data_IF_148358340833
#
_entry.id   IF_148358340833
#
_cell.length_a   1.000
_cell.length_b   1.000
_cell.length_c   1.000
_cell.angle_alpha   90.00
_cell.angle_beta   90.00
_cell.angle_gamma   90.00
#
_symmetry.space_group_name_H-M   'P 1'
#
loop_
_entity.id
_entity.type
_entity.pdbx_description
1 polymer ?
#
# COMPACT_ATOMS: atom_id res chain seq x y z
N UNK A 1 13.23 -12.05 -34.35
CA UNK A 1 13.18 -12.16 -32.88
C UNK A 1 14.10 -11.36 -32.30
N UNK A 2 13.77 -10.37 -31.24
CA UNK A 2 14.82 -9.44 -30.52
C UNK A 2 15.81 -10.26 -29.92
N UNK A 3 17.45 -9.68 -29.86
CA UNK A 3 18.48 -10.65 -29.45
C UNK A 3 18.88 -11.69 -29.44
N UNK A 4 18.57 -12.47 -30.71
CA UNK A 4 18.66 -13.73 -31.00
C UNK A 4 17.97 -14.70 -30.04
N UNK A 5 16.83 -14.39 -29.93
CA UNK A 5 15.54 -14.80 -29.08
C UNK A 5 14.70 -16.41 -29.89
N UNK A 6 14.15 -16.92 -29.81
CA UNK A 6 13.29 -18.48 -30.82
C UNK A 6 11.96 -18.12 -29.96
N UNK A 7 10.94 -18.84 -30.95
CA UNK A 7 10.09 -19.00 -31.18
C UNK A 7 9.37 -19.71 -31.65
N UNK A 8 8.73 -20.92 -30.95
CA UNK A 8 7.54 -21.39 -31.61
C UNK A 8 5.99 -22.14 -31.04
N UNK A 9 5.34 -21.31 -32.46
CA UNK A 9 3.82 -21.51 -32.00
C UNK A 9 3.15 -23.14 -32.31
N UNK A 10 2.26 -23.28 -31.22
CA UNK A 10 1.44 -24.81 -31.21
C UNK A 10 0.07 -24.37 -31.70
N UNK A 11 -0.49 -25.84 -32.54
CA UNK A 11 -1.63 -25.51 -33.36
C UNK A 11 -2.92 -25.44 -31.90
N UNK A 12 -2.87 -25.47 -30.68
CA UNK A 12 -3.29 -25.18 -29.74
C UNK A 12 -3.58 -23.51 -29.14
N UNK A 13 -3.14 -22.66 -29.68
CA UNK A 13 -2.87 -21.58 -29.85
C UNK A 13 -1.43 -20.84 -28.45
N UNK A 14 -0.64 -21.99 -28.31
CA UNK A 14 -0.08 -21.58 -27.30
C UNK A 14 1.44 -21.46 -27.76
N UNK A 15 2.51 -20.85 -27.47
CA UNK A 15 3.70 -20.68 -28.25
C UNK A 15 5.30 -20.28 -27.10
N UNK A 16 5.98 -21.08 -27.53
CA UNK A 16 7.00 -20.72 -26.43
C UNK A 16 8.22 -19.74 -26.99
N UNK A 17 8.10 -19.22 -25.73
CA UNK A 17 9.00 -17.95 -26.13
C UNK A 17 10.64 -17.93 -25.39
N UNK A 18 11.62 -18.08 -26.16
CA UNK A 18 13.04 -18.43 -25.29
C UNK A 18 13.86 -16.86 -26.03
N UNK A 19 14.79 -16.55 -24.79
CA UNK A 19 15.80 -15.81 -24.79
C UNK A 19 17.07 -16.44 -23.65
N UNK A 20 18.09 -16.05 -24.41
CA UNK A 20 19.62 -16.21 -23.35
C UNK A 20 18.95 -15.64 -22.02
N UNK A 21 18.73 -14.31 -21.78
CA UNK A 21 18.27 -14.31 -20.50
C UNK A 21 16.93 -14.54 -19.39
N UNK A 22 15.86 -14.78 -20.23
CA UNK A 22 14.69 -15.50 -19.50
C UNK A 22 14.51 -17.05 -19.97
N UNK A 23 15.17 -17.41 -20.32
CA UNK A 23 14.65 -19.13 -20.80
C UNK A 23 13.32 -18.92 -21.25
N UNK A 24 13.11 -20.65 -21.77
CA UNK A 24 11.84 -20.91 -22.22
C UNK A 24 10.85 -20.56 -21.77
N UNK A 25 9.44 -19.54 -22.52
CA UNK A 25 8.43 -19.76 -21.13
C UNK A 25 7.28 -19.81 -22.11
N UNK A 26 6.16 -20.20 -21.82
CA UNK A 26 4.82 -20.13 -22.09
C UNK A 26 4.01 -19.55 -21.83
N UNK A 27 3.40 -19.03 -23.43
CA UNK A 27 2.55 -17.48 -23.49
C UNK A 27 1.05 -18.01 -24.43
N UNK A 28 0.45 -17.73 -23.60
CA UNK A 28 -0.86 -18.12 -24.73
C UNK A 28 -1.58 -16.67 -25.51
N UNK A 29 -1.09 -16.67 -26.51
CA UNK A 29 -1.33 -15.58 -27.55
C UNK A 29 -2.46 -15.60 -27.84
N UNK A 30 -3.76 -16.59 -28.17
CA UNK A 30 -5.06 -16.03 -28.10
C UNK A 30 -5.79 -15.86 -26.67
N UNK A 31 -5.00 -15.64 -25.89
CA UNK A 31 -5.97 -15.20 -24.02
C UNK A 31 -5.71 -13.69 -24.43
N UNK A 32 -6.29 -12.86 -23.43
CA UNK A 32 -6.75 -11.66 -23.10
C UNK A 32 -5.14 -11.07 -22.96
N UNK A 33 -4.24 -11.77 -22.20
CA UNK A 33 -2.98 -11.17 -21.59
C UNK A 33 -2.22 -11.23 -22.60
N UNK A 34 -2.01 -12.35 -23.60
CA UNK A 34 -1.01 -12.62 -25.02
C UNK A 34 -1.30 -11.94 -25.70
N UNK A 35 -2.91 -11.51 -26.28
CA UNK A 35 -3.35 -10.13 -26.86
C UNK A 35 -2.78 -8.91 -26.46
N UNK A 36 -2.91 -8.43 -25.24
CA UNK A 36 -2.59 -7.54 -24.67
C UNK A 36 -0.80 -7.07 -25.16
N UNK A 37 0.13 -7.90 -24.64
CA UNK A 37 1.35 -8.27 -24.97
C UNK A 37 1.57 -8.03 -26.50
N UNK A 38 0.53 -8.77 -27.46
CA UNK A 38 0.92 -8.51 -28.51
C UNK A 38 0.29 -7.27 -29.16
N UNK A 39 -0.39 -6.11 -28.43
CA UNK A 39 -0.62 -4.89 -29.04
C UNK A 39 0.47 -3.92 -28.43
N UNK A 40 1.20 -4.49 -27.15
CA UNK A 40 2.52 -3.76 -27.16
C UNK A 40 3.74 -3.84 -27.91
N UNK A 41 3.36 -4.76 -28.84
CA UNK A 41 4.99 -4.89 -29.56
C UNK A 41 5.73 -6.00 -29.19
N UNK A 42 4.94 -6.87 -28.59
CA UNK A 42 5.68 -8.47 -27.78
C UNK A 42 6.84 -8.58 -26.96
N UNK A 43 7.89 -8.89 -27.91
CA UNK A 43 9.35 -9.05 -26.93
C UNK A 43 10.06 -8.09 -27.58
N UNK A 44 9.55 -7.60 -28.40
CA UNK A 44 10.48 -5.83 -28.73
C UNK A 44 9.98 -5.20 -28.56
N UNK A 45 8.85 -4.90 -28.05
CA UNK A 45 7.81 -4.08 -27.04
C UNK A 45 8.50 -3.90 -25.60
N UNK A 46 7.96 -2.57 -25.06
CA UNK A 46 8.44 -2.01 -23.96
C UNK A 46 8.29 -2.78 -22.77
N UNK A 47 7.40 -4.47 -22.76
CA UNK A 47 7.17 -5.25 -21.90
C UNK A 47 8.87 -6.18 -21.80
N UNK A 48 8.79 -6.16 -23.22
CA UNK A 48 10.13 -7.25 -23.44
C UNK A 48 9.92 -9.00 -23.18
N UNK A 49 10.99 -9.85 -23.29
CA UNK A 49 10.33 -10.94 -23.11
C UNK A 49 9.80 -11.20 -22.45
N UNK A 50 8.90 -12.62 -22.09
CA UNK A 50 8.37 -13.04 -20.77
C UNK A 50 9.24 -13.89 -19.73
N UNK A 51 8.94 -13.45 -18.61
CA UNK A 51 10.20 -14.03 -17.20
C UNK A 51 9.73 -15.02 -16.68
N UNK A 52 8.31 -15.12 -16.91
CA UNK A 52 7.12 -16.48 -16.31
C UNK A 52 6.33 -16.95 -17.04
N UNK A 53 6.10 -17.88 -16.86
CA UNK A 53 4.41 -18.66 -17.90
C UNK A 53 3.36 -18.27 -17.86
N UNK A 54 2.60 -18.09 -18.75
CA UNK A 54 1.10 -17.90 -18.34
C UNK A 54 0.43 -18.21 -17.36
N UNK A 55 0.24 -17.70 -16.30
CA UNK A 55 -0.77 -18.51 -15.07
C UNK A 55 -2.08 -17.82 -15.08
N UNK A 56 -3.36 -19.19 -15.44
CA UNK A 56 -4.23 -18.83 -14.93
C UNK A 56 -4.58 -18.64 -13.56
N UNK A 57 -5.82 -17.73 -13.14
CA UNK A 57 -6.16 -17.69 -11.60
C UNK A 57 -7.51 -17.90 -11.68
N UNK A 58 -7.75 -19.31 -11.94
CA UNK A 58 -9.04 -19.83 -11.73
C UNK A 58 -9.92 -19.48 -13.29
N UNK A 59 -11.04 -19.32 -13.19
CA UNK A 59 -11.93 -19.21 -14.48
C UNK A 59 -11.54 -17.71 -15.00
N UNK A 60 -11.83 -16.58 -14.02
CA UNK A 60 -12.08 -15.03 -14.43
C UNK A 60 -10.94 -13.97 -13.78
N UNK A 61 -9.48 -14.80 -14.12
CA UNK A 61 -7.97 -14.08 -14.01
C UNK A 61 -6.96 -14.91 -14.41
N UNK A 62 -6.09 -13.79 -14.85
CA UNK A 62 -4.72 -14.57 -15.37
C UNK A 62 -3.59 -13.25 -15.08
N UNK A 63 -2.40 -13.97 -15.29
CA UNK A 63 -1.58 -13.16 -15.38
C UNK A 63 0.17 -13.76 -15.72
N UNK A 64 0.59 -12.90 -16.77
CA UNK A 64 2.21 -13.13 -17.17
C UNK A 64 3.00 -12.06 -16.55
N UNK A 65 4.33 -12.63 -16.05
CA UNK A 65 5.14 -11.58 -16.14
C UNK A 65 6.02 -11.87 -17.14
N UNK A 66 6.99 -10.06 -17.65
CA UNK A 66 7.85 -9.88 -18.71
C UNK A 66 9.10 -8.89 -18.09
N UNK A 67 10.09 -8.81 -18.71
CA UNK A 67 11.11 -8.54 -18.48
C UNK A 67 10.98 -7.10 -17.62
N UNK A 68 10.38 -6.23 -18.17
CA UNK A 68 9.75 -4.93 -17.68
C UNK A 68 8.56 -4.49 -17.03
N UNK A 69 7.75 -5.68 -16.62
CA UNK A 69 6.36 -5.53 -16.22
C UNK A 69 5.65 -6.88 -16.33
N UNK A 70 4.04 -6.57 -15.67
CA UNK A 70 3.26 -7.82 -15.88
C UNK A 70 1.74 -7.51 -16.24
N UNK A 71 1.50 -8.40 -17.40
CA UNK A 71 0.04 -8.30 -17.54
C UNK A 71 -0.78 -8.72 -17.14
N UNK A 72 -2.13 -7.97 -16.57
CA UNK A 72 -2.92 -8.95 -15.90
C UNK A 72 -4.18 -8.88 -16.82
N UNK A 73 -5.19 -10.44 -16.65
CA UNK A 73 -6.18 -9.93 -16.73
C UNK A 73 -7.17 -10.54 -15.81
N UNK A 74 -8.65 -10.10 -15.98
CA UNK A 74 -9.47 -10.10 -14.97
C UNK A 74 -10.97 -9.69 -15.85
N UNK A 75 -11.94 -10.87 -15.37
CA UNK A 75 -13.41 -10.75 -16.18
C UNK A 75 -13.63 -9.85 -16.03
N UNK A 76 -14.12 -9.20 -14.59
CA UNK A 76 -14.87 -8.23 -14.37
C UNK A 76 -13.86 -6.43 -14.41
N UNK A 77 -12.71 -6.59 -14.87
CA UNK A 77 -12.06 -5.44 -15.34
C UNK A 77 -10.98 -5.04 -16.57
N UNK A 78 -11.23 -6.48 -17.06
CA UNK A 78 -10.25 -6.79 -18.21
C UNK A 78 -8.52 -6.29 -18.02
N UNK A 79 -7.81 -6.16 -19.22
CA UNK A 79 -6.61 -6.47 -19.14
C UNK A 79 -5.43 -5.34 -18.92
N UNK A 80 -5.00 -4.86 -18.06
CA UNK A 80 -4.20 -4.17 -17.79
C UNK A 80 -2.56 -4.33 -17.66
N UNK A 81 -1.70 -3.42 -18.01
CA UNK A 81 -0.51 -3.49 -18.29
C UNK A 81 0.38 -2.76 -17.21
N UNK A 82 0.94 -3.58 -16.22
CA UNK A 82 1.95 -2.92 -14.99
C UNK A 82 3.58 -2.81 -15.19
N UNK A 83 3.77 -1.96 -15.49
CA UNK A 83 5.41 -1.56 -15.66
C UNK A 83 5.78 -1.63 -14.44
N UNK A 84 7.26 -2.69 -14.44
CA UNK A 84 8.14 -1.83 -13.38
C UNK A 84 8.97 -0.64 -13.36
N UNK A 85 8.63 0.17 -12.64
CA UNK A 85 8.93 1.83 -12.61
C UNK A 85 8.24 1.88 -10.95
N UNK A 86 9.44 3.41 -10.92
CA UNK A 86 9.47 4.12 -10.22
C UNK A 86 9.29 3.41 -8.29
N UNK A 87 8.69 3.80 -7.73
CA UNK A 87 8.84 3.36 -5.75
C UNK A 87 8.49 2.03 -5.65
N UNK A 88 7.56 1.38 -6.02
CA UNK A 88 7.19 -0.05 -6.32
C UNK A 88 8.50 -1.06 -7.13
N UNK A 89 9.51 -0.65 -7.46
CA UNK A 89 10.17 -1.18 -8.27
C UNK A 89 11.66 -1.20 -7.21
N UNK A 90 11.26 -0.30 -6.74
CA UNK A 90 12.79 0.31 -5.64
C UNK A 90 11.88 -1.59 -4.10
N UNK A 91 10.98 -1.58 -3.85
CA UNK A 91 10.67 -3.20 -3.28
C UNK A 91 10.96 -4.09 -3.58
N UNK A 92 11.15 -4.32 -5.40
CA UNK A 92 11.20 -5.75 -5.95
C UNK A 92 13.22 -5.83 -6.26
N UNK A 93 13.69 -4.85 -6.48
CA UNK A 93 15.04 -4.94 -6.53
C UNK A 93 16.02 -4.80 -4.96
N UNK A 94 15.25 -4.79 -3.96
CA UNK A 94 15.78 -4.63 -2.61
C UNK A 94 16.37 -3.91 -2.82
N UNK A 95 16.13 -2.14 -2.83
CA UNK A 95 16.48 -0.96 -2.38
C UNK A 95 15.36 -0.21 -1.34
N UNK A 96 14.73 -0.93 -0.92
CA UNK A 96 13.83 -0.54 0.55
C UNK A 96 14.26 -0.96 1.31
N UNK A 97 14.66 -0.11 2.02
CA UNK A 97 15.64 0.06 4.04
C UNK A 97 14.29 -0.85 4.38
N UNK A 98 12.86 -0.20 4.58
CA UNK A 98 12.05 -1.01 5.73
C UNK A 98 11.34 -2.59 4.70
N UNK A 99 11.52 -3.62 5.66
CA UNK A 99 10.79 -4.72 4.77
C UNK A 99 9.03 -4.34 4.54
N UNK A 100 9.13 -4.94 3.63
CA UNK A 100 7.91 -5.28 3.06
C UNK A 100 7.22 -6.75 3.90
N UNK A 101 7.55 -7.76 4.32
CA UNK A 101 7.34 -8.70 4.80
C UNK A 101 6.20 -9.65 4.20
N UNK A 102 6.53 -9.36 3.11
CA UNK A 102 5.83 -10.30 1.84
C UNK A 102 4.47 -9.95 1.62
N UNK A 103 4.05 -8.63 2.08
CA UNK A 103 2.66 -8.43 2.63
C UNK A 103 2.23 -8.38 0.47
N UNK A 104 0.49 -8.81 0.65
CA UNK A 104 -0.11 -8.97 -0.60
C UNK A 104 -0.18 -7.03 -1.12
N UNK A 105 0.04 -5.84 0.16
CA UNK A 105 -0.13 -4.51 -0.76
C UNK A 105 1.25 -3.97 0.25
N UNK A 106 2.07 -2.91 -0.38
CA UNK A 106 2.54 -2.44 0.24
C UNK A 106 1.81 -1.11 -0.08
N UNK A 107 1.77 -0.29 0.96
CA UNK A 107 1.23 2.10 0.58
C UNK A 107 2.36 2.18 1.01
N UNK A 108 3.28 3.42 0.38
CA UNK A 108 4.53 4.11 0.56
C UNK A 108 4.15 5.53 0.38
N UNK A 109 4.29 5.80 1.76
CA UNK A 109 3.96 7.32 2.34
C UNK A 109 5.09 8.09 2.02
N UNK A 110 5.63 8.97 1.18
CA UNK A 110 6.79 9.60 1.04
C UNK A 110 6.74 10.97 1.13
N UNK A 111 7.83 11.69 1.84
CA UNK A 111 8.12 13.15 1.84
C UNK A 111 9.33 12.71 1.17
N UNK A 112 9.65 13.82 0.49
CA UNK A 112 10.92 14.29 -0.17
C UNK A 112 12.17 14.81 0.63
N UNK A 113 11.71 15.47 2.08
CA UNK A 113 12.62 15.69 3.18
C UNK A 113 11.96 15.76 4.56
N UNK A 114 12.90 15.65 5.29
CA UNK A 114 12.53 16.71 6.73
C UNK A 114 11.70 18.24 6.74
N UNK A 115 10.35 18.02 7.33
CA UNK A 115 10.19 18.92 7.90
C UNK A 115 9.42 19.95 6.75
N UNK A 116 8.40 18.68 6.19
CA UNK A 116 7.53 18.44 4.71
C UNK A 116 6.43 18.01 5.30
N UNK A 117 5.15 18.77 5.13
CA UNK A 117 3.85 17.43 5.61
C UNK A 117 3.41 16.94 4.64
N UNK A 118 3.94 17.82 3.27
CA UNK A 118 3.40 17.30 2.17
C UNK A 118 4.13 16.19 1.22
N UNK A 119 3.52 14.58 1.15
CA UNK A 119 3.63 13.60 0.87
C UNK A 119 2.92 12.59 -0.57
N UNK A 120 3.76 11.62 -1.10
CA UNK A 120 3.25 10.96 -2.01
C UNK A 120 2.95 10.02 -1.48
N UNK A 121 1.55 9.07 -1.56
CA UNK A 121 0.79 8.21 -1.46
C UNK A 121 1.22 7.25 -2.57
N UNK A 122 2.00 6.04 -2.79
CA UNK A 122 1.58 5.24 -3.49
C UNK A 122 1.21 3.50 -3.20
N UNK A 123 0.52 3.18 -3.95
CA UNK A 123 -0.19 2.12 -3.39
C UNK A 123 0.25 1.03 -4.28
N UNK A 124 1.52 -0.25 -3.85
CA UNK A 124 1.72 -1.15 -4.52
C UNK A 124 1.00 -2.36 -4.12
N UNK A 125 0.91 -3.32 -4.91
CA UNK A 125 0.17 -4.59 -5.11
C UNK A 125 1.40 -5.91 -5.54
N UNK A 126 1.37 -6.56 -4.98
CA UNK A 126 2.06 -8.24 -5.18
C UNK A 126 1.40 -8.78 -5.99
N UNK A 127 2.16 -8.95 -7.10
CA UNK A 127 1.64 -9.99 -8.17
C UNK A 127 2.30 -10.84 -8.88
N UNK A 128 2.13 -12.68 -8.71
CA UNK A 128 3.07 -13.02 -8.95
C UNK A 128 4.54 -13.09 -8.44
N UNK A 129 4.65 -12.07 -7.13
CA UNK A 129 5.99 -12.33 -6.60
C UNK A 129 6.52 -10.91 -6.64
N UNK A 130 5.90 -10.44 -7.48
CA UNK A 130 6.72 -8.67 -7.74
C UNK A 130 5.50 -7.40 -7.31
N UNK A 131 5.61 -6.78 -6.56
CA UNK A 131 5.20 -5.57 -7.00
C UNK A 131 4.52 -4.60 -7.71
N UNK A 132 3.67 -4.15 -7.92
CA UNK A 132 3.64 -2.90 -9.16
C UNK A 132 2.37 -1.81 -8.78
N UNK A 133 3.09 -1.02 -8.98
CA UNK A 133 1.90 0.31 -8.65
C UNK A 133 0.28 -0.11 -9.27
N UNK A 134 -0.27 0.45 -8.20
CA UNK A 134 -2.14 0.33 -8.39
C UNK A 134 -2.52 1.27 -9.21
N UNK A 135 -2.39 2.10 -8.03
CA UNK A 135 -2.41 3.92 -8.49
C UNK A 135 -1.64 4.98 -7.47
N UNK A 136 -1.14 6.10 -7.58
CA UNK A 136 -0.67 7.09 -6.64
C UNK A 136 -1.67 8.51 -5.96
N UNK A 137 -1.48 8.93 -5.18
CA UNK A 137 -2.10 10.37 -4.84
C UNK A 137 -1.20 11.27 -4.11
N UNK A 138 -1.07 12.39 -3.92
CA UNK A 138 -0.82 12.98 -3.21
C UNK A 138 -0.73 12.86 -1.28
N UNK A 139 -0.37 13.31 -0.55
CA UNK A 139 -1.02 12.88 0.97
C UNK A 139 -0.31 14.23 2.13
N UNK A 140 -1.17 14.46 2.67
CA UNK A 140 -0.46 15.15 3.74
C UNK A 140 -0.11 13.79 5.26
N UNK A 141 0.95 14.21 5.87
CA UNK A 141 1.30 13.73 7.31
C UNK A 141 1.76 14.74 8.44
N UNK A 142 2.24 14.56 9.22
CA UNK A 142 2.86 15.23 10.06
C UNK A 142 2.72 16.89 10.32
N UNK A 143 2.36 17.55 10.82
CA UNK A 143 2.54 19.37 10.35
C UNK A 143 3.98 19.50 10.50
N UNK A 144 5.04 18.59 11.14
CA UNK A 144 5.89 18.90 11.15
C UNK A 144 7.23 17.82 10.10
N UNK A 145 6.21 16.89 9.49
CA UNK A 145 6.71 16.18 8.46
C UNK A 145 7.15 14.93 9.27
N UNK A 146 7.89 13.98 9.02
CA UNK A 146 8.52 12.57 9.17
C UNK A 146 9.48 12.94 10.40
N UNK A 147 9.54 11.99 11.55
CA UNK A 147 10.62 12.17 12.52
C UNK A 147 12.15 11.43 12.20
N UNK A 148 13.15 12.35 12.69
CA UNK A 148 14.75 11.81 12.54
C UNK A 148 15.01 10.72 13.15
N UNK A 149 15.80 9.84 12.64
CA UNK A 149 15.64 8.48 13.49
C UNK A 149 16.22 9.17 15.01
N UNK A 150 15.94 8.12 15.92
CA UNK A 150 15.87 8.05 17.18
C UNK A 150 15.42 9.57 18.00
N UNK A 151 14.52 10.07 17.20
CA UNK A 151 13.68 11.36 17.62
C UNK A 151 12.39 10.65 18.33
N UNK A 152 11.90 10.97 19.22
CA UNK A 152 10.57 10.22 19.97
C UNK A 152 9.65 10.78 19.66
N UNK A 153 8.28 10.37 19.49
CA UNK A 153 7.17 11.03 18.52
C UNK A 153 6.53 11.18 19.33
N UNK A 154 6.66 11.24 21.16
CA UNK A 154 6.43 11.56 21.88
C UNK A 154 4.83 11.55 21.69
N UNK A 155 3.61 12.54 23.27
CA UNK A 155 2.37 12.96 23.24
C UNK A 155 2.81 13.44 21.53
N UNK A 156 0.98 12.99 20.58
CA UNK A 156 1.24 14.00 18.98
C UNK A 156 1.46 15.73 19.40
N UNK A 157 1.86 16.25 20.34
CA UNK A 157 2.34 17.56 20.64
C UNK A 157 3.53 18.05 19.08
N UNK A 158 4.36 17.39 19.23
CA UNK A 158 5.67 17.72 17.83
C UNK A 158 5.07 17.41 16.59
N UNK A 159 4.07 16.81 16.14
CA UNK A 159 3.31 17.11 15.28
C UNK A 159 4.08 15.88 13.79
N UNK A 160 4.76 15.09 14.32
CA UNK A 160 5.79 14.41 13.67
C UNK A 160 5.03 12.91 13.38
N UNK A 161 4.81 12.87 12.16
CA UNK A 161 4.84 11.30 11.24
C UNK A 161 6.05 10.32 11.76
N UNK A 162 5.68 8.90 12.37
CA UNK A 162 6.85 7.80 12.47
C UNK A 162 7.56 7.74 11.32
N UNK A 163 8.60 6.91 11.22
CA UNK A 163 8.79 6.15 9.87
C UNK A 163 9.44 5.15 10.20
N UNK A 164 8.86 4.07 9.40
CA UNK A 164 8.89 2.56 9.54
C UNK A 164 7.78 1.91 8.36
N UNK A 165 8.07 0.18 8.53
CA UNK A 165 6.80 -0.47 7.72
C UNK A 165 5.97 -0.62 9.66
N UNK A 166 4.45 -0.35 8.93
CA UNK A 166 3.94 -1.08 10.08
C UNK A 166 2.47 -1.98 9.13
N UNK A 167 1.78 -2.46 10.17
CA UNK A 167 0.90 -3.42 9.38
C UNK A 167 -0.21 -2.39 9.69
N UNK A 168 -1.20 -2.64 8.97
CA UNK A 168 -2.42 -2.61 8.81
C UNK A 168 -3.57 -3.79 9.00
N UNK A 169 -4.47 -3.10 10.32
CA UNK A 169 -4.92 -4.88 11.06
C UNK A 169 -6.66 -4.14 11.31
N UNK A 170 -7.28 -2.69 11.63
CA UNK A 170 -8.26 -2.94 11.68
C UNK A 170 -8.75 -1.56 11.01
N UNK A 171 -10.10 -1.20 10.49
CA UNK A 171 -10.32 0.39 10.08
C UNK A 171 -11.61 0.51 10.84
N UNK A 172 -12.02 1.81 10.55
CA UNK A 172 -13.08 2.31 11.58
C UNK A 172 -13.64 3.69 10.95
N UNK A 173 -14.67 4.23 10.95
CA UNK A 173 -15.69 4.96 10.56
C UNK A 173 -16.83 5.74 10.82
N UNK A 174 -17.56 6.56 9.92
CA UNK A 174 -18.91 6.61 9.85
C UNK A 174 -19.63 5.43 8.88
N UNK A 175 -19.29 5.23 7.97
CA UNK A 175 -20.00 4.39 7.44
C UNK A 175 -18.58 3.27 6.52
N UNK A 176 -19.31 1.91 6.11
CA UNK A 176 -18.08 0.82 5.66
C UNK A 176 -18.65 0.66 4.32
N UNK A 177 -17.30 1.60 3.57
CA UNK A 177 -17.07 1.48 2.24
C UNK A 177 -16.83 -0.01 1.61
N UNK A 178 -17.42 -1.30 2.18
CA UNK A 178 -16.90 -2.50 1.66
C UNK A 178 -15.45 -3.15 2.14
N UNK A 179 -15.48 -3.14 2.96
CA UNK A 179 -14.00 -3.43 3.76
C UNK A 179 -13.66 -4.92 4.06
N UNK A 180 -12.53 -5.17 3.67
CA UNK A 180 -12.32 -6.45 4.33
C UNK A 180 -11.72 -6.74 5.62
N UNK A 181 -11.35 -5.19 5.88
CA UNK A 181 -10.20 -5.12 7.27
C UNK A 181 -11.67 -5.31 8.50
N UNK A 182 -11.21 -5.73 9.60
CA UNK A 182 -12.45 -5.90 10.96
C UNK A 182 -12.90 -3.97 10.51
N UNK A 183 -13.78 -3.78 11.20
CA UNK A 183 -14.07 -2.57 10.89
C UNK A 183 -15.37 -2.07 12.07
N UNK A 184 -14.90 -1.12 12.65
CA UNK A 184 -15.61 -0.29 13.85
C UNK A 184 -16.68 0.75 13.65
N UNK A 185 -17.64 1.03 13.78
CA UNK A 185 -18.54 1.68 13.41
C UNK A 185 -17.75 2.88 14.69
N UNK A 186 -17.74 4.19 14.50
CA UNK A 186 -17.85 5.33 15.50
C UNK A 186 -19.07 5.24 15.71
N UNK A 187 -19.36 5.91 17.17
CA UNK A 187 -20.13 6.51 18.05
C UNK A 187 -19.50 7.31 19.00
N UNK A 188 -20.69 8.15 19.41
CA UNK A 188 -20.02 9.49 20.27
C UNK A 188 -19.08 9.47 22.15
N UNK A 189 -18.63 7.87 22.04
CA UNK A 189 -18.19 7.69 23.29
C UNK A 189 -17.01 7.30 22.78
N UNK A 190 -16.52 6.72 20.81
CA UNK A 190 -15.48 6.46 20.83
C UNK A 190 -14.32 7.01 20.97
N UNK A 191 -13.01 6.31 21.30
CA UNK A 191 -11.83 7.29 22.02
C UNK A 191 -10.77 6.48 21.86
N UNK A 192 -9.66 6.89 21.41
CA UNK A 192 -8.26 6.51 21.24
C UNK A 192 -7.45 6.85 23.01
N UNK A 193 -6.84 6.31 23.45
CA UNK A 193 -5.88 5.98 24.28
C UNK A 193 -4.87 6.82 24.47
N UNK A 194 -4.76 7.63 24.98
CA UNK A 194 -3.46 8.82 24.39
C UNK A 194 -2.39 8.85 25.99
N UNK A 195 -3.47 8.81 26.95
CA UNK A 195 -3.15 9.18 28.33
C UNK A 195 -2.10 7.41 28.77
N UNK A 196 -0.83 7.86 29.47
CA UNK A 196 -0.37 6.72 30.07
C UNK A 196 -1.08 5.74 30.73
N UNK A 197 -0.85 4.31 30.98
CA UNK A 197 -1.90 3.22 31.53
C UNK A 197 -2.39 2.18 30.40
N UNK A 198 -3.63 1.39 30.84
CA UNK A 198 -3.65 -0.02 30.33
C UNK A 198 -4.80 0.46 29.00
N UNK A 199 -4.98 1.13 28.80
CA UNK A 199 -5.61 2.04 28.14
C UNK A 199 -5.06 2.49 26.41
N UNK A 200 -3.40 2.98 26.46
CA UNK A 200 -3.01 3.76 25.77
C UNK A 200 -2.46 2.96 24.98
N UNK A 201 -2.54 3.94 23.36
CA UNK A 201 -2.70 3.63 22.15
C UNK A 201 -3.73 1.97 21.67
N UNK A 202 -4.94 2.54 22.42
CA UNK A 202 -5.96 1.34 21.96
C UNK A 202 -7.77 1.71 22.09
N UNK A 203 -8.38 1.58 21.04
CA UNK A 203 -10.00 2.17 21.03
C UNK A 203 -10.22 1.58 22.54
N UNK A 204 -11.20 2.53 23.14
CA UNK A 204 -12.16 2.52 24.21
C UNK A 204 -13.22 3.15 23.96
N UNK A 205 -14.24 3.25 24.59
CA UNK A 205 -15.50 4.32 24.94
C UNK A 205 -15.06 4.84 26.38
N UNK A 206 -15.84 6.28 25.74
CA UNK A 206 -15.93 6.98 27.16
C UNK A 206 -17.12 8.53 26.84
N UNK A 207 -17.31 8.84 27.77
CA UNK A 207 -18.05 9.83 27.33
C UNK A 207 -17.20 11.11 27.88
N UNK A 208 -16.33 10.95 28.31
CA UNK A 208 -15.48 12.22 28.89
C UNK A 208 -14.30 12.33 27.62
N UNK A 209 -14.12 13.60 27.93
CA UNK A 209 -12.96 13.78 27.25
C UNK A 209 -11.83 14.67 27.85
N UNK A 210 -10.58 14.08 27.83
CA UNK A 210 -9.71 14.04 28.43
C UNK A 210 -8.37 13.87 27.82
N UNK A 211 -7.46 14.72 27.70
CA UNK A 211 -6.57 14.73 27.35
C UNK A 211 -5.28 14.03 27.47
N UNK A 212 -4.23 13.30 27.16
CA UNK A 212 -4.23 13.43 25.26
C UNK A 212 -5.11 12.42 24.62
N UNK A 213 -6.39 11.84 25.20
CA UNK A 213 -7.01 10.91 24.41
C UNK A 213 -7.92 11.33 23.10
N UNK A 214 -7.68 10.51 22.16
CA UNK A 214 -8.23 11.33 21.02
C UNK A 214 -10.07 10.89 20.80
N UNK A 215 -10.48 11.99 20.53
CA UNK A 215 -11.94 11.73 20.86
C UNK A 215 -12.28 11.20 19.33
N UNK A 216 -12.48 10.37 18.77
CA UNK A 216 -12.78 10.30 17.93
C UNK A 216 -13.69 10.30 16.83
N UNK A 217 -14.85 10.66 17.82
CA UNK A 217 -16.17 10.68 17.59
C UNK A 217 -16.50 12.33 16.41
N UNK A 218 -15.82 13.16 17.50
CA UNK A 218 -15.68 14.62 17.33
C UNK A 218 -14.75 14.72 15.93
N UNK A 219 -13.99 14.09 15.69
CA UNK A 219 -12.90 13.90 14.49
C UNK A 219 -13.51 13.25 13.46
N UNK A 220 -14.42 12.84 13.67
CA UNK A 220 -15.16 11.35 12.29
C UNK A 220 -16.45 13.12 12.11
N UNK A 221 -16.65 13.54 13.21
CA UNK A 221 -17.74 15.03 12.64
C UNK A 221 -17.01 16.24 11.80
N UNK A 222 -15.88 15.98 12.26
CA UNK A 222 -14.73 16.75 11.65
C UNK A 222 -14.12 17.00 10.34
N UNK A 223 -14.60 15.34 9.33
CA UNK A 223 -14.29 15.09 8.68
C UNK A 223 -13.16 14.26 8.70
N UNK A 224 -12.23 14.38 9.26
CA UNK A 224 -10.98 13.23 9.41
C UNK A 224 -11.07 12.25 9.78
N UNK A 225 -11.89 11.72 10.64
CA UNK A 225 -12.60 10.22 10.72
C UNK A 225 -13.28 9.64 10.27
N UNK A 226 -14.07 10.36 9.27
CA UNK A 226 -15.07 9.99 8.58
C UNK A 226 -14.97 8.32 8.43
N UNK A 227 -13.39 7.69 7.55
CA UNK A 227 -12.85 6.58 7.38
C UNK A 227 -11.44 6.62 8.24
N UNK A 228 -11.31 5.34 8.04
CA UNK A 228 -9.87 5.78 9.13
C UNK A 228 -9.64 4.12 9.08
N UNK A 229 -8.32 3.73 8.83
CA UNK A 229 -7.67 2.73 9.22
C UNK A 229 -6.38 2.71 9.69
N UNK A 230 -6.06 1.62 10.49
CA UNK A 230 -5.60 1.66 12.06
C UNK A 230 -3.66 1.25 11.27
N UNK A 231 -2.88 2.27 11.51
CA UNK A 231 -1.38 1.64 11.38
C UNK A 231 -0.72 1.15 12.55
N UNK A 232 -0.51 0.49 12.58
CA UNK A 232 0.68 -0.47 13.52
C UNK A 232 1.56 0.33 14.60
N UNK A 233 1.67 1.50 14.23
CA UNK A 233 2.97 2.11 15.05
C UNK A 233 2.35 1.89 16.46
N UNK A 234 3.40 1.14 17.11
CA UNK A 234 3.94 1.25 18.84
C UNK A 234 2.59 0.21 19.11
N UNK A 235 2.29 -0.95 18.56
CA UNK A 235 1.16 -1.78 18.39
C UNK A 235 1.65 -2.98 18.37
N UNK A 236 0.87 -4.11 18.79
CA UNK A 236 0.36 -5.55 18.11
C UNK A 236 -0.16 -5.94 16.69
N UNK A 237 0.26 -6.56 15.48
CA UNK A 237 1.26 -7.22 15.75
C UNK A 237 3.04 -7.21 15.87
N UNK A 238 2.91 -5.64 15.10
CA UNK A 238 4.41 -5.11 14.83
C UNK A 238 5.32 -4.99 16.26
N UNK A 239 4.53 -4.55 17.29
CA UNK A 239 5.42 -4.33 18.67
C UNK A 239 4.78 -4.13 19.79
N UNK A 240 5.64 -4.51 20.92
CA UNK A 240 4.85 -4.52 22.27
C UNK A 240 4.39 -2.74 22.12
N UNK A 241 3.11 -2.34 23.06
CA UNK A 241 2.95 -1.16 23.63
C UNK A 241 3.80 -0.35 24.30
N UNK A 242 4.94 0.34 24.04
CA UNK A 242 5.55 1.23 25.02
C UNK A 242 4.90 2.65 25.00
N UNK A 243 4.55 3.00 26.57
CA UNK A 243 4.06 4.07 26.65
C UNK A 243 5.01 5.68 26.30
N UNK A 244 4.32 6.51 26.26
CA UNK A 244 4.85 7.57 25.63
C UNK A 244 5.78 7.97 24.36
N UNK A 245 5.34 6.42 23.73
CA UNK A 245 6.52 6.16 22.12
C UNK A 245 5.35 7.05 21.07
N UNK A 246 4.12 7.45 21.71
CA UNK A 246 3.14 7.97 20.67
C UNK A 246 2.18 6.88 20.34
N UNK A 247 1.07 7.60 20.01
CA UNK A 247 -0.10 7.07 19.66
C UNK A 247 -1.43 7.11 18.50
N UNK A 248 -2.61 6.86 18.10
CA UNK A 248 -3.69 6.74 17.42
C UNK A 248 -2.96 7.16 16.05
N UNK A 249 -2.16 6.91 15.34
CA UNK A 249 -1.24 6.87 13.67
C UNK A 249 -2.27 6.24 13.05
N UNK A 250 -3.01 6.78 12.28
CA UNK A 250 -4.39 6.38 11.35
C UNK A 250 -3.91 6.41 10.12
N UNK A 251 -4.47 6.01 8.95
CA UNK A 251 -4.33 6.68 7.45
C UNK A 251 -6.10 6.76 7.17
N UNK A 252 -6.31 8.22 7.15
CA UNK A 252 -7.71 8.54 7.31
C UNK A 252 -8.57 9.90 6.37
N UNK A 253 -9.38 10.24 6.24
CA UNK A 253 -10.07 11.55 5.45
C UNK A 253 -9.46 12.72 5.70
N UNK A 254 -9.84 13.43 5.30
CA UNK A 254 -9.78 15.56 5.21
C UNK A 254 -8.17 15.69 5.15
N UNK A 255 -7.97 15.68 3.75
CA UNK A 255 -6.66 16.10 3.01
C UNK A 255 -6.05 17.09 3.72
N UNK A 256 -5.17 17.13 4.72
CA UNK A 256 -4.72 18.43 5.35
C UNK A 256 -3.68 17.90 6.61
N UNK A 257 -2.48 18.19 6.72
CA UNK A 257 -1.56 18.54 8.00
C UNK A 257 -2.30 17.73 9.23
N UNK A 258 -1.42 17.10 9.79
CA UNK A 258 -1.70 16.05 10.88
C UNK A 258 -1.09 16.23 11.99
N UNK A 259 -1.30 15.62 13.22
CA UNK A 259 -0.12 15.38 14.41
C UNK A 259 0.57 14.35 13.59
N UNK A 260 0.48 13.48 13.22
CA UNK A 260 1.49 12.48 13.02
C UNK A 260 0.73 11.23 11.58
N UNK A 261 -0.59 11.20 11.82
CA UNK A 261 -1.61 10.52 10.64
C UNK A 261 -1.16 10.56 9.43
N UNK A 262 -1.58 10.08 8.44
CA UNK A 262 -1.44 10.10 6.81
C UNK A 262 -2.89 10.62 5.94
N UNK A 263 -3.50 11.81 5.97
CA UNK A 263 -4.32 12.25 5.63
C UNK A 263 -4.51 11.92 3.77
N UNK A 264 -5.54 11.26 3.17
CA UNK A 264 -5.99 11.50 1.86
C UNK A 264 -7.47 11.92 1.58
N UNK A 265 -7.81 12.06 0.54
CA UNK A 265 -9.23 12.69 0.17
C UNK A 265 -9.85 11.23 0.57
N UNK A 266 -11.63 11.41 1.40
CA UNK A 266 -12.18 10.47 1.50
C UNK A 266 -12.27 9.24 0.95
N UNK A 267 -12.72 9.80 -0.92
CA UNK A 267 -12.77 8.43 -1.96
C UNK A 267 -11.83 7.88 -2.06
N UNK A 268 -10.30 8.22 -1.90
CA UNK A 268 -9.19 7.43 -1.60
C UNK A 268 -8.79 6.49 -0.29
N UNK A 269 -8.87 7.50 0.13
CA UNK A 269 -9.71 6.20 1.63
C UNK A 269 -10.08 4.59 1.76
N UNK A 270 -11.82 5.48 0.85
CA UNK A 270 -12.94 4.50 1.04
C UNK A 270 -12.17 3.58 0.05
N UNK A 271 -11.27 3.82 -1.15
CA UNK A 271 -10.73 3.16 -2.62
C UNK A 271 -9.13 1.84 -1.89
N UNK A 272 -8.75 2.56 -0.47
CA UNK A 272 -8.24 2.08 -0.12
C UNK A 272 -8.52 0.71 0.85
N UNK A 273 -9.11 1.22 1.41
CA UNK A 273 -10.54 0.02 2.50
C UNK A 273 -10.90 -0.77 2.19
N UNK A 274 -11.53 -0.84 0.37
CA UNK A 274 -12.17 -1.88 -0.34
C UNK A 274 -11.08 -2.95 -0.55
N UNK A 275 -9.70 -2.30 -0.63
CA UNK A 275 -9.24 -3.65 -1.43
C UNK A 275 -8.00 -4.30 -0.44
N UNK A 276 -7.66 -3.14 1.20
CA UNK A 276 -6.86 -3.68 1.53
C UNK A 276 -7.17 -4.78 2.74
N UNK A 277 -6.41 -5.68 3.11
CA UNK A 277 -6.49 -6.79 4.23
C UNK A 277 -5.40 -7.09 4.98
N UNK A 278 -6.19 -7.44 6.41
CA UNK A 278 -5.29 -7.51 7.48
C UNK A 278 -3.72 -8.19 7.06
N UNK A 279 -2.83 -7.27 7.82
CA UNK A 279 -1.47 -7.93 7.49
C UNK A 279 -0.64 -7.22 6.29
N UNK A 280 -1.43 -6.48 5.02
CA UNK A 280 -0.98 -5.02 4.18
C UNK A 280 -0.27 -4.12 5.00
N UNK A 281 0.33 -3.73 4.58
CA UNK A 281 1.73 -2.59 5.26
C UNK A 281 1.47 -1.23 4.58
N UNK A 282 1.86 -0.46 5.47
CA UNK A 282 2.30 0.92 4.86
C UNK A 282 4.06 1.34 5.65
N UNK A 283 4.59 1.25 4.07
CA UNK A 283 5.97 1.99 4.64
C UNK A 283 5.96 3.61 5.01
N UNK A 284 6.74 4.38 5.50
CA UNK A 284 6.01 5.82 5.51
C UNK A 284 7.67 6.70 6.42
N UNK A 285 7.79 7.20 5.32
CA UNK A 285 9.27 8.29 5.85
C UNK A 285 9.61 9.21 4.52
N UNK A 286 10.85 9.45 4.88
CA UNK A 286 11.54 10.60 3.54
C UNK A 286 12.03 9.74 2.95
N UNK A 287 12.14 9.89 1.52
CA UNK A 287 12.83 9.39 0.54
C UNK A 287 13.60 8.57 0.76
N UNK A 288 15.17 9.61 1.03
CA UNK A 288 16.60 8.95 1.25
C UNK A 288 16.73 7.80 2.44
N UNK A 289 15.41 8.09 3.44
CA UNK A 289 15.57 6.85 4.46
C UNK A 289 15.04 5.78 4.20
N UNK A 290 14.38 5.91 3.33
CA UNK A 290 13.11 4.56 2.83
C UNK A 290 14.22 3.99 1.64
N UNK A 291 14.69 4.29 0.66
CA UNK A 291 15.34 3.74 -0.11
C UNK A 291 16.68 4.04 0.00
N UNK A 292 17.98 3.09 -0.62
CA UNK A 292 18.78 2.86 -0.79
C UNK A 292 19.67 2.25 -2.32
#
# INVERSE_FOLDING_TARGET
MAGGGCRQTFSNGRSIYWSPATGARIVRLQSDVGRKWGWHGWERGALGYPTGDYVPQGRTAAYQKFRHGIVTWNASSGTRVHMFRGECQNLNNGRSVQPTRNAGRVSLTIAEGYGRSEATFVNCVRIGGSYVEEWRTSAYVGASGFKRPGVPSGHTQYLYSPQGSYSVTESFGVYNPGTALPYRPLNPNSRWGGRLGTLYNKYFESTGYTWPDENMWYFAQSGDYRLGVVINYNRPPDSPIVQGNGFAIFLHANKKPTAGCIALHEHEVARYMRTARPGDRIIMGVRADLFR
#
